data_IF_671644180355
#
_entry.id   IF_671644180355
#
_cell.length_a   1.000
_cell.length_b   1.000
_cell.length_c   1.000
_cell.angle_alpha   90.00
_cell.angle_beta   90.00
_cell.angle_gamma   90.00
#
_symmetry.space_group_name_H-M   'P 1'
#
loop_
_entity.id
_entity.type
_entity.pdbx_description
1 polymer ?
#
# COMPACT_ATOMS: atom_id res chain seq x y z
N UNK A 1 4.40 21.16 12.32
CA UNK A 1 4.67 21.12 10.75
C UNK A 1 5.91 21.50 11.35
N UNK A 2 6.84 20.59 10.47
CA UNK A 2 7.96 21.47 10.40
C UNK A 2 9.38 20.01 9.25
N UNK A 3 9.37 21.27 8.49
CA UNK A 3 10.42 20.60 7.14
C UNK A 3 11.29 20.44 7.16
N UNK A 4 12.19 19.30 7.26
CA UNK A 4 13.79 19.21 7.39
C UNK A 4 14.25 19.08 5.73
N UNK A 5 14.31 20.23 4.85
CA UNK A 5 14.57 19.66 3.63
C UNK A 5 16.57 19.07 3.77
N UNK A 6 17.06 18.66 2.64
CA UNK A 6 18.15 17.75 2.37
C UNK A 6 18.86 17.99 0.94
N UNK A 7 18.84 18.83 0.36
CA UNK A 7 18.56 19.13 -1.08
C UNK A 7 20.12 18.32 -1.22
N UNK A 8 21.23 18.30 -0.49
CA UNK A 8 22.97 18.10 -0.74
C UNK A 8 22.66 16.36 -0.02
N UNK A 9 22.22 15.59 0.77
CA UNK A 9 22.06 15.12 0.80
C UNK A 9 22.89 14.35 2.28
N UNK A 10 23.59 15.75 2.83
CA UNK A 10 24.43 15.30 3.76
C UNK A 10 23.69 15.26 5.46
N UNK A 11 22.61 15.73 5.40
CA UNK A 11 21.97 15.41 6.64
C UNK A 11 21.17 13.77 6.62
N UNK A 12 21.50 13.28 5.40
CA UNK A 12 20.26 11.84 5.37
C UNK A 12 19.20 12.00 6.33
N UNK A 13 18.71 13.33 6.15
CA UNK A 13 17.33 13.76 6.56
C UNK A 13 16.34 12.34 6.25
N UNK A 14 16.23 11.68 4.77
CA UNK A 14 15.40 10.80 4.85
C UNK A 14 15.44 9.44 5.74
N UNK A 15 16.65 9.59 6.55
CA UNK A 15 16.90 8.11 6.95
C UNK A 15 16.40 8.19 8.79
N UNK A 16 16.11 9.64 9.27
CA UNK A 16 15.89 9.81 10.60
C UNK A 16 15.01 8.90 10.95
N UNK A 17 13.89 8.61 10.12
CA UNK A 17 12.14 8.02 10.67
C UNK A 17 13.29 6.79 11.39
N UNK A 18 13.98 6.06 10.86
CA UNK A 18 14.82 4.56 10.84
C UNK A 18 15.39 5.06 12.57
N UNK A 19 15.46 6.06 12.70
CA UNK A 19 16.75 6.12 13.50
C UNK A 19 15.59 5.87 15.00
N UNK A 20 16.18 5.07 15.72
CA UNK A 20 15.76 4.63 16.91
C UNK A 20 15.47 5.76 17.95
N UNK A 21 14.06 5.87 18.41
CA UNK A 21 13.50 6.66 19.59
C UNK A 21 13.42 7.86 18.64
N UNK A 22 13.61 8.53 17.39
CA UNK A 22 13.34 9.62 17.00
C UNK A 22 12.42 10.30 16.78
N UNK A 23 11.60 9.95 15.95
CA UNK A 23 10.31 10.10 16.12
C UNK A 23 9.19 9.86 17.12
N UNK A 24 9.68 9.07 18.14
CA UNK A 24 9.22 8.60 19.27
C UNK A 24 9.64 10.31 19.94
N UNK A 25 10.45 10.84 19.87
CA UNK A 25 11.02 11.69 21.02
C UNK A 25 10.08 13.16 20.05
N UNK A 26 9.89 12.98 19.06
CA UNK A 26 9.13 14.00 18.62
C UNK A 26 7.91 14.11 18.70
N UNK A 27 6.83 13.00 19.36
CA UNK A 27 5.64 12.72 19.64
C UNK A 27 5.81 13.12 21.04
N UNK A 28 6.73 12.94 21.83
CA UNK A 28 6.87 13.40 23.54
C UNK A 28 6.75 14.51 23.58
N UNK A 29 7.36 15.07 22.84
CA UNK A 29 8.19 16.43 22.85
C UNK A 29 6.77 16.64 22.47
N UNK A 30 6.02 16.34 21.25
CA UNK A 30 4.78 17.36 21.11
C UNK A 30 3.47 17.40 21.94
N UNK A 31 3.42 16.18 23.19
CA UNK A 31 2.44 15.44 23.58
C UNK A 31 1.28 15.05 22.78
N UNK A 32 1.50 14.63 21.43
CA UNK A 32 0.68 13.62 20.38
C UNK A 32 1.70 12.92 19.63
N UNK A 33 0.51 12.04 18.79
CA UNK A 33 0.99 11.10 17.82
C UNK A 33 1.97 11.82 16.74
N UNK A 34 3.21 11.22 16.50
CA UNK A 34 3.86 12.15 15.47
C UNK A 34 3.36 11.29 14.58
N UNK A 35 3.51 12.29 13.08
CA UNK A 35 3.29 11.50 11.84
C UNK A 35 4.75 12.39 11.11
N UNK A 36 5.21 11.09 10.07
CA UNK A 36 6.18 11.81 9.28
C UNK A 36 5.79 10.87 7.71
N UNK A 37 6.65 11.83 6.68
CA UNK A 37 6.15 11.38 5.53
C UNK A 37 7.69 11.61 4.73
N UNK A 38 7.85 10.59 3.93
CA UNK A 38 9.27 10.97 3.12
C UNK A 38 8.39 10.89 1.87
N UNK A 39 8.24 11.90 1.43
CA UNK A 39 7.39 12.01 0.19
C UNK A 39 8.22 12.28 -1.42
N UNK A 40 9.73 12.66 -0.97
CA UNK A 40 10.71 13.25 -1.72
C UNK A 40 11.90 12.52 -1.22
N UNK A 41 12.85 12.60 -2.46
CA UNK A 41 14.21 11.74 -2.12
C UNK A 41 15.35 13.11 -1.08
N UNK A 42 14.83 14.31 -0.69
CA UNK A 42 15.88 15.35 -0.62
C UNK A 42 15.27 16.23 0.60
N UNK A 43 14.36 15.35 1.32
CA UNK A 43 14.22 15.82 2.87
C UNK A 43 12.69 15.08 3.60
N UNK A 44 12.45 15.25 4.63
CA UNK A 44 11.46 14.76 5.41
C UNK A 44 10.36 15.62 5.75
N UNK A 45 8.71 15.30 5.96
CA UNK A 45 7.79 16.31 6.43
C UNK A 45 7.42 15.72 8.11
N UNK A 46 7.56 16.27 8.92
CA UNK A 46 7.52 15.86 10.41
C UNK A 46 6.27 16.70 11.08
N UNK A 47 5.25 15.89 11.71
CA UNK A 47 4.21 16.24 12.13
C UNK A 47 3.48 16.39 13.50
N UNK A 48 2.41 15.73 13.88
CA UNK A 48 1.75 15.38 15.08
C UNK A 48 0.54 15.59 15.21
N UNK A 49 -0.39 14.65 15.40
CA UNK A 49 -2.30 14.45 15.22
C UNK A 49 -2.61 15.47 16.39
N UNK A 50 -2.33 16.55 16.30
CA UNK A 50 -3.47 17.59 17.25
C UNK A 50 -4.20 17.95 16.60
N UNK A 51 -4.87 17.24 15.75
CA UNK A 51 -6.25 17.12 15.06
C UNK A 51 -6.81 16.82 13.78
N UNK A 52 -7.74 16.38 13.60
CA UNK A 52 -8.00 15.80 11.68
C UNK A 52 -7.88 16.79 10.94
N UNK A 53 -7.98 18.46 11.35
CA UNK A 53 -7.74 18.83 10.35
C UNK A 53 -5.83 19.47 10.19
N UNK A 54 -5.28 19.27 11.03
CA UNK A 54 -4.26 19.51 11.32
C UNK A 54 -3.33 18.43 10.49
N UNK A 55 -3.88 16.74 10.38
CA UNK A 55 -3.81 15.84 9.67
C UNK A 55 -3.58 15.72 8.65
N UNK A 56 -5.19 16.39 7.77
CA UNK A 56 -5.52 16.57 6.48
C UNK A 56 -4.66 18.12 6.10
N UNK A 57 -4.16 18.84 6.70
CA UNK A 57 -2.98 19.67 5.92
C UNK A 57 -1.77 19.01 6.02
N UNK A 58 -1.09 18.04 7.31
CA UNK A 58 -0.07 17.35 7.17
C UNK A 58 -0.32 16.42 5.39
N UNK A 59 -1.28 15.91 5.21
CA UNK A 59 -1.74 14.46 3.70
C UNK A 59 -1.34 15.92 2.89
N UNK A 60 -1.86 16.73 2.96
CA UNK A 60 -1.81 18.06 1.44
C UNK A 60 -0.59 18.61 1.19
N UNK A 61 -0.09 18.99 2.09
CA UNK A 61 1.58 19.11 2.08
C UNK A 61 2.37 17.90 1.50
N UNK A 62 2.07 17.11 2.30
CA UNK A 62 2.85 15.75 2.09
C UNK A 62 2.63 15.49 0.23
N UNK A 63 1.34 15.72 -0.59
CA UNK A 63 1.32 15.02 -1.79
C UNK A 63 1.62 16.35 -2.82
N UNK A 64 1.59 17.48 -2.37
CA UNK A 64 2.26 18.47 -2.99
C UNK A 64 3.53 18.28 -3.09
N UNK A 65 4.45 17.49 -2.32
CA UNK A 65 5.59 17.34 -1.87
C UNK A 65 5.81 16.22 -3.18
N UNK A 66 5.16 15.48 -2.94
CA UNK A 66 5.20 13.80 -3.61
C UNK A 66 5.07 14.30 -5.01
N UNK A 67 4.30 15.36 -5.60
CA UNK A 67 3.23 15.22 -7.02
C UNK A 67 4.48 15.96 -7.56
N UNK A 68 4.92 17.07 -7.17
CA UNK A 68 6.46 17.62 -7.63
C UNK A 68 7.77 17.49 -7.38
N UNK A 69 8.08 16.31 -7.02
CA UNK A 69 8.75 15.57 -6.49
C UNK A 69 10.01 15.14 -7.65
N UNK A 70 11.20 15.47 -7.97
CA UNK A 70 11.90 15.09 -9.02
C UNK A 70 12.03 13.34 -8.84
N UNK A 71 12.13 13.07 -7.60
CA UNK A 71 12.30 11.75 -7.37
C UNK A 71 11.28 11.51 -5.82
N UNK A 72 10.04 11.00 -6.66
CA UNK A 72 9.45 10.61 -5.61
C UNK A 72 9.44 9.40 -4.82
N UNK A 73 9.24 9.03 -3.79
CA UNK A 73 9.45 8.08 -2.62
C UNK A 73 8.07 7.83 -2.11
N UNK A 74 7.40 8.29 -1.29
CA UNK A 74 6.39 8.01 -0.74
C UNK A 74 5.16 8.95 -0.11
N UNK A 75 4.08 9.13 -0.47
CA UNK A 75 3.05 9.56 -0.26
C UNK A 75 2.40 9.14 1.32
N UNK A 76 2.58 8.19 1.61
CA UNK A 76 2.47 7.40 3.11
C UNK A 76 2.65 8.01 4.26
N UNK A 77 1.25 8.63 5.18
CA UNK A 77 2.14 8.95 6.49
C UNK A 77 2.25 7.72 7.21
N UNK A 78 3.56 8.06 8.01
CA UNK A 78 4.44 7.04 9.02
C UNK A 78 4.23 7.32 10.34
N UNK A 79 4.59 6.24 11.01
CA UNK A 79 3.96 6.67 12.84
C UNK A 79 4.95 5.79 13.53
N UNK A 80 5.04 5.60 14.59
CA UNK A 80 5.60 4.99 15.60
C UNK A 80 4.74 3.55 16.07
N UNK A 81 4.75 2.19 16.26
CA UNK A 81 4.34 1.91 17.07
C UNK A 81 4.37 1.59 18.51
N UNK A 82 3.82 1.05 19.10
CA UNK A 82 4.46 0.95 20.96
C UNK A 82 5.79 0.28 21.64
N UNK A 83 6.47 -0.49 20.31
CA UNK A 83 7.97 -1.24 19.93
C UNK A 83 8.71 0.18 19.52
N UNK A 84 8.05 1.16 18.90
CA UNK A 84 8.80 2.26 18.36
C UNK A 84 9.58 1.72 17.17
N UNK A 85 8.81 0.79 16.31
CA UNK A 85 8.85 0.46 14.84
C UNK A 85 8.35 1.54 13.68
N UNK A 86 9.01 1.97 13.12
CA UNK A 86 8.09 2.91 12.51
C UNK A 86 6.59 1.91 11.19
N UNK A 87 5.59 2.38 11.17
CA UNK A 87 4.40 2.12 11.07
C UNK A 87 3.53 2.67 9.96
N UNK A 88 2.74 2.18 8.84
CA UNK A 88 2.03 3.18 8.45
C UNK A 88 0.69 3.89 9.42
N UNK A 89 0.66 5.20 9.17
CA UNK A 89 -0.50 5.64 9.79
C UNK A 89 -1.62 5.46 9.41
N UNK A 90 -2.30 5.16 10.51
CA UNK A 90 -3.66 4.58 9.89
C UNK A 90 -5.17 5.12 10.83
N UNK A 91 -6.07 5.29 10.40
CA UNK A 91 -7.03 6.05 10.84
C UNK A 91 -8.47 4.95 10.39
N UNK A 92 -9.58 4.98 11.28
CA UNK A 92 -10.96 4.56 10.75
C UNK A 92 -11.49 4.99 9.26
N UNK A 93 -12.18 3.99 9.41
CA UNK A 93 -12.83 4.53 8.37
C UNK A 93 -14.05 6.33 8.05
N UNK A 94 -14.12 6.44 9.38
CA UNK A 94 -15.41 7.47 9.97
C UNK A 94 -14.04 8.36 9.77
N UNK A 95 -13.03 8.28 9.81
CA UNK A 95 -11.90 9.71 10.13
C UNK A 95 -12.10 10.57 8.64
N UNK A 96 -11.90 12.06 9.09
CA UNK A 96 -11.66 12.96 7.52
C UNK A 96 -10.50 12.73 6.99
N UNK A 97 -9.58 12.08 7.51
CA UNK A 97 -8.23 11.88 7.08
C UNK A 97 -8.60 10.20 6.07
N UNK A 98 -9.22 9.58 6.23
CA UNK A 98 -8.96 7.92 5.50
C UNK A 98 -9.24 8.30 4.25
N UNK A 99 -9.91 9.02 3.36
CA UNK A 99 -9.90 9.02 1.79
C UNK A 99 -8.21 9.47 1.54
N UNK A 100 -7.88 10.32 1.90
CA UNK A 100 -6.31 10.89 1.41
C UNK A 100 -5.37 9.64 1.98
N UNK A 101 -5.90 9.42 3.19
CA UNK A 101 -4.49 8.13 3.40
C UNK A 101 -4.70 6.91 2.55
N UNK A 102 -5.58 6.95 2.12
CA UNK A 102 -6.01 5.52 1.10
C UNK A 102 -5.77 5.56 -0.65
N UNK A 103 -5.34 6.95 -0.54
CA UNK A 103 -5.60 7.82 -1.84
C UNK A 103 -3.49 7.48 -1.79
N UNK A 104 -2.98 8.03 -0.91
CA UNK A 104 -1.72 7.72 -0.69
C UNK A 104 -1.49 6.03 -0.56
N UNK A 105 -1.49 5.52 0.05
CA UNK A 105 -1.73 4.38 -0.01
C UNK A 105 -1.62 3.33 -1.56
N UNK A 106 -3.07 3.53 -1.84
CA UNK A 106 -3.22 2.94 -3.26
C UNK A 106 -1.98 3.76 -4.30
N UNK A 107 -1.81 4.56 -4.20
CA UNK A 107 -0.54 5.76 -4.98
C UNK A 107 0.82 4.49 -5.08
N UNK A 108 1.17 4.91 -3.89
CA UNK A 108 2.59 3.94 -3.25
C UNK A 108 2.62 2.78 -3.97
N UNK A 109 1.34 1.69 -4.01
CA UNK A 109 1.09 0.23 -4.07
C UNK A 109 1.36 0.35 -5.69
N UNK A 110 0.72 1.45 -6.60
CA UNK A 110 0.66 1.40 -8.04
C UNK A 110 1.88 1.71 -8.01
N UNK A 111 3.17 2.47 -7.80
CA UNK A 111 3.83 2.75 -8.35
C UNK A 111 4.86 1.70 -7.78
N UNK A 112 5.03 1.12 -6.42
CA UNK A 112 5.76 0.27 -6.27
C UNK A 112 5.66 -1.59 -6.99
N UNK A 113 4.23 -1.58 -7.22
CA UNK A 113 4.17 -3.17 -7.85
C UNK A 113 4.02 -2.96 -9.25
N UNK A 114 4.32 -1.87 -9.77
CA UNK A 114 4.72 -1.24 -11.18
C UNK A 114 5.98 -1.75 -11.54
N UNK A 115 6.78 -1.30 -11.06
CA UNK A 115 8.14 -1.28 -10.92
C UNK A 115 8.48 -3.04 -10.96
N UNK A 116 7.92 -3.48 -9.93
CA UNK A 116 7.75 -5.25 -9.32
C UNK A 116 7.67 -5.99 -11.10
N UNK A 117 6.26 -5.34 -11.33
CA UNK A 117 5.71 -6.20 -12.31
C UNK A 117 6.58 -6.28 -13.81
N UNK A 118 7.30 -5.35 -13.76
CA UNK A 118 8.04 -4.84 -15.33
C UNK A 118 9.33 -5.78 -15.03
N UNK A 119 9.65 -6.14 -13.99
CA UNK A 119 10.95 -7.19 -13.54
C UNK A 119 10.54 -8.59 -13.30
N UNK A 120 9.47 -8.91 -13.00
CA UNK A 120 9.04 -10.21 -13.36
C UNK A 120 8.24 -10.82 -14.26
N UNK A 121 7.91 -10.20 -15.18
CA UNK A 121 7.40 -10.13 -16.51
C UNK A 121 9.03 -10.15 -17.50
N UNK A 122 9.96 -9.29 -17.21
CA UNK A 122 11.01 -9.56 -17.78
C UNK A 122 11.46 -11.02 -18.03
N UNK A 123 11.76 -11.12 -16.24
CA UNK A 123 12.19 -12.69 -15.90
C UNK A 123 11.27 -14.07 -16.17
N UNK A 124 10.05 -13.59 -16.48
CA UNK A 124 9.26 -14.90 -16.79
C UNK A 124 9.52 -14.47 -18.57
N UNK A 125 9.81 -13.81 -19.02
CA UNK A 125 9.48 -13.86 -20.60
C UNK A 125 11.43 -14.51 -20.96
N UNK A 126 12.04 -14.46 -19.91
CA UNK A 126 13.58 -14.99 -20.24
C UNK A 126 13.90 -16.44 -19.28
N UNK A 127 12.83 -17.01 -19.10
CA UNK A 127 11.95 -18.52 -18.65
C UNK A 127 13.10 -18.05 -17.37
N UNK A 128 13.24 -17.43 -16.03
CA UNK A 128 14.19 -17.32 -14.80
C UNK A 128 12.71 -17.88 -14.00
N UNK A 129 11.53 -17.21 -14.22
CA UNK A 129 10.34 -17.86 -13.32
C UNK A 129 9.54 -18.72 -13.89
N UNK A 130 8.32 -19.16 -13.36
CA UNK A 130 7.37 -19.76 -14.39
C UNK A 130 5.75 -18.82 -13.70
N UNK A 131 5.78 -18.64 -12.57
CA UNK A 131 4.49 -18.33 -12.35
C UNK A 131 4.41 -16.70 -13.26
N UNK A 132 2.92 -16.06 -13.33
CA UNK A 132 2.89 -15.06 -14.24
C UNK A 132 2.86 -13.56 -13.17
N UNK A 133 3.04 -12.66 -12.94
CA UNK A 133 2.57 -11.72 -12.19
C UNK A 133 1.59 -11.29 -12.63
N UNK A 134 0.48 -11.18 -11.41
CA UNK A 134 -0.73 -10.18 -11.52
C UNK A 134 -0.42 -8.45 -11.80
N UNK A 135 -1.00 -8.02 -12.70
CA UNK A 135 -0.70 -6.66 -12.39
C UNK A 135 -1.76 -5.59 -11.45
N UNK A 136 -1.05 -4.82 -10.31
CA UNK A 136 -2.30 -4.21 -9.68
C UNK A 136 -2.68 -3.03 -10.23
N UNK A 137 -4.06 -3.11 -10.71
CA UNK A 137 -4.64 -1.72 -11.32
C UNK A 137 -5.08 -0.56 -10.19
N UNK A 138 -5.21 0.68 -10.39
CA UNK A 138 -5.31 1.35 -9.31
C UNK A 138 -6.52 2.29 -9.89
N UNK A 139 -7.56 2.29 -9.15
CA UNK A 139 -8.43 3.26 -9.76
C UNK A 139 -9.11 4.11 -8.66
N UNK A 140 -9.87 5.28 -9.11
CA UNK A 140 -10.91 5.66 -8.29
C UNK A 140 -12.48 5.47 -8.16
N UNK A 141 -13.31 5.00 -7.08
CA UNK A 141 -14.75 4.66 -6.63
C UNK A 141 -15.26 6.36 -7.27
N UNK A 142 -16.45 5.80 -8.02
CA UNK A 142 -17.89 6.82 -7.99
C UNK A 142 -17.64 7.41 -6.79
N UNK A 143 -17.42 7.18 -5.92
CA UNK A 143 -17.21 7.85 -3.78
C UNK A 143 -16.34 8.83 -3.68
N UNK A 144 -15.83 8.55 -4.40
CA UNK A 144 -13.76 9.72 -4.79
C UNK A 144 -13.12 9.02 -4.28
N UNK A 145 -13.11 8.02 -3.48
CA UNK A 145 -12.09 6.93 -2.75
C UNK A 145 -11.00 6.41 -3.87
N UNK A 146 -9.82 5.91 -3.46
CA UNK A 146 -8.80 5.51 -4.25
C UNK A 146 -8.63 3.94 -3.55
N UNK A 147 -8.42 3.08 -5.15
CA UNK A 147 -8.75 1.72 -4.72
C UNK A 147 -7.57 0.73 -5.30
N UNK A 148 -7.13 -0.46 -5.30
CA UNK A 148 -6.91 -1.21 -6.10
C UNK A 148 -6.83 -2.93 -5.99
N UNK A 149 -6.80 -2.97 -7.18
CA UNK A 149 -7.03 -4.44 -7.72
C UNK A 149 -6.33 -4.85 -8.06
N UNK A 150 -6.05 -6.26 -7.86
CA UNK A 150 -5.58 -7.41 -8.98
C UNK A 150 -6.67 -8.60 -9.28
N UNK A 151 -6.23 -8.81 -10.55
CA UNK A 151 -6.97 -10.58 -11.05
C UNK A 151 -6.15 -11.76 -10.46
N UNK A 152 -6.88 -12.79 -9.66
CA UNK A 152 -6.73 -14.36 -9.92
C UNK A 152 -7.43 -14.88 -10.65
N UNK A 153 -6.65 -15.59 -11.86
CA UNK A 153 -7.53 -16.06 -13.19
C UNK A 153 -7.33 -17.39 -12.24
N UNK A 154 -8.26 -17.96 -12.77
CA UNK A 154 -8.33 -19.20 -12.56
C UNK A 154 -7.42 -20.78 -13.06
N UNK A 155 -7.01 -21.59 -12.40
CA UNK A 155 -5.74 -22.64 -13.22
C UNK A 155 -4.79 -21.63 -14.04
N UNK A 156 -4.07 -20.50 -13.62
CA UNK A 156 -2.95 -19.70 -13.97
C UNK A 156 -2.43 -19.68 -12.43
N UNK A 157 -0.72 -20.03 -12.65
CA UNK A 157 0.38 -19.95 -11.65
C UNK A 157 0.15 -18.78 -11.45
N UNK A 158 0.02 -17.42 -10.39
CA UNK A 158 0.23 -16.27 -10.49
C UNK A 158 0.95 -16.26 -9.04
N UNK A 159 1.55 -14.94 -9.02
CA UNK A 159 2.10 -14.07 -8.17
C UNK A 159 1.09 -12.59 -7.94
N UNK A 160 -0.04 -13.04 -7.10
CA UNK A 160 -1.01 -12.28 -6.79
C UNK A 160 -0.50 -10.87 -5.87
N UNK A 161 -0.55 -9.75 -6.13
CA UNK A 161 0.10 -8.60 -4.99
C UNK A 161 -1.08 -8.30 -4.41
N UNK A 162 -0.46 -7.48 -3.33
CA UNK A 162 -1.76 -7.09 -1.70
C UNK A 162 -2.19 -5.94 -2.56
N UNK A 163 -3.80 -6.51 -2.92
CA UNK A 163 -4.57 -5.59 -3.72
C UNK A 163 -5.27 -5.03 -2.48
N UNK A 164 -6.60 -3.63 -2.61
CA UNK A 164 -7.75 -3.61 -1.44
C UNK A 164 -8.92 -4.18 -2.06
N UNK A 165 -8.74 -4.98 -3.45
CA UNK A 165 -9.89 -6.06 -3.63
C UNK A 165 -8.84 -6.60 -4.59
N UNK A 166 -9.17 -8.38 -4.75
CA UNK A 166 -9.05 -9.08 -5.56
C UNK A 166 -9.90 -9.71 -6.05
N UNK A 167 -10.16 -9.64 -7.84
CA UNK A 167 -11.16 -10.16 -8.37
C UNK A 167 -10.48 -11.59 -8.65
N UNK A 168 -11.89 -12.97 -8.40
CA UNK A 168 -11.54 -13.81 -9.18
C UNK A 168 -12.16 -13.96 -10.49
N UNK A 169 -12.09 -14.69 -11.77
CA UNK A 169 -11.97 -14.72 -12.83
C UNK A 169 -12.15 -16.22 -12.90
N UNK A 170 -13.24 -16.67 -13.24
CA UNK A 170 -13.48 -18.42 -14.17
C UNK A 170 -13.06 -18.35 -15.46
N UNK A 171 -12.51 -19.18 -15.76
CA UNK A 171 -11.60 -19.19 -17.06
C UNK A 171 -13.34 -19.39 -18.53
N UNK A 172 -13.91 -20.24 -17.77
CA UNK A 172 -14.89 -21.22 -18.63
C UNK A 172 -16.14 -20.11 -19.05
N UNK A 173 -15.79 -19.45 -17.93
CA UNK A 173 -17.72 -18.87 -17.82
C UNK A 173 -17.56 -17.17 -18.38
N UNK A 174 -16.59 -16.49 -17.68
CA UNK A 174 -16.08 -15.47 -17.60
C UNK A 174 -16.18 -14.55 -16.91
N UNK A 175 -16.94 -15.41 -15.31
CA UNK A 175 -17.87 -14.62 -14.33
C UNK A 175 -16.62 -14.40 -14.07
N UNK A 176 -16.82 -12.61 -13.07
CA UNK A 176 -15.91 -12.53 -12.05
C UNK A 176 -16.31 -11.68 -11.05
N UNK A 177 -15.78 -12.27 -9.54
CA UNK A 177 -16.25 -11.34 -8.56
C UNK A 177 -14.97 -10.97 -7.71
N UNK A 178 -15.28 -9.71 -7.26
CA UNK A 178 -14.40 -8.69 -6.10
C UNK A 178 -14.66 -8.98 -4.42
N UNK A 179 -13.68 -9.26 -4.27
CA UNK A 179 -13.13 -9.42 -2.48
C UNK A 179 -12.28 -9.03 -2.03
N UNK A 180 -12.68 -8.37 -0.73
CA UNK A 180 -11.13 -7.49 0.04
C UNK A 180 -10.34 -8.11 0.08
N UNK A 181 -8.94 -7.82 0.10
CA UNK A 181 -7.96 -8.50 0.58
C UNK A 181 -8.17 -9.42 1.98
N UNK A 182 -8.79 -8.62 2.73
CA UNK A 182 -8.56 -9.27 3.85
C UNK A 182 -9.58 -10.64 4.07
N UNK A 183 -10.58 -10.62 3.72
CA UNK A 183 -11.94 -11.47 3.28
C UNK A 183 -11.04 -12.74 2.26
N UNK A 184 -9.67 -12.68 1.71
CA UNK A 184 -9.04 -13.47 0.91
C UNK A 184 -8.79 -14.41 1.59
N UNK A 185 -7.51 -13.52 2.48
CA UNK A 185 -6.65 -13.99 3.34
C UNK A 185 -7.23 -14.13 4.63
N UNK A 186 -8.57 -14.21 5.27
CA UNK A 186 -8.79 -15.33 6.25
C UNK A 186 -9.48 -16.22 5.41
N UNK A 187 -9.79 -16.57 4.14
CA UNK A 187 -10.45 -17.89 3.67
C UNK A 187 -9.37 -18.78 3.20
N UNK A 188 -8.18 -18.24 2.91
CA UNK A 188 -7.12 -18.69 1.83
C UNK A 188 -6.08 -18.58 2.61
N UNK A 189 -5.06 -20.01 2.64
CA UNK A 189 -3.37 -19.89 3.12
C UNK A 189 -2.85 -19.38 2.03
N UNK A 190 -2.64 -17.88 2.25
CA UNK A 190 -1.86 -17.17 0.64
C UNK A 190 -0.51 -17.32 1.54
N UNK A 191 0.22 -17.91 0.84
CA UNK A 191 1.79 -17.90 1.55
C UNK A 191 2.49 -16.77 0.90
N UNK A 192 3.47 -15.72 1.05
CA UNK A 192 4.17 -14.75 0.38
C UNK A 192 5.78 -15.53 -0.02
N UNK A 193 5.62 -15.25 -1.23
CA UNK A 193 7.15 -15.50 -2.08
C UNK A 193 8.40 -14.99 -1.16
N UNK A 194 8.92 -16.07 -0.71
CA UNK A 194 10.31 -15.36 -0.02
C UNK A 194 11.34 -14.58 -1.11
N UNK A 195 12.31 -13.53 -0.92
CA UNK A 195 12.52 -12.69 -1.70
C UNK A 195 12.17 -11.75 -2.59
N UNK A 196 11.09 -11.70 -2.68
CA UNK A 196 10.43 -10.81 -3.91
C UNK A 196 9.55 -9.47 -2.70
N UNK A 197 10.44 -8.41 -3.14
CA UNK A 197 9.72 -6.87 -2.80
C UNK A 197 8.96 -5.83 -3.24
N UNK A 198 8.13 -5.63 -3.50
CA UNK A 198 6.97 -5.80 -2.84
C UNK A 198 6.54 -7.13 -2.34
N UNK A 199 6.06 -7.36 -1.30
CA UNK A 199 5.43 -9.42 -1.33
C UNK A 199 4.46 -9.37 -2.20
N UNK A 200 4.66 -10.32 -2.79
CA UNK A 200 3.15 -11.46 -3.40
C UNK A 200 3.25 -12.75 -2.85
N UNK A 201 1.84 -13.12 -3.12
CA UNK A 201 1.69 -14.46 -2.52
C UNK A 201 1.22 -15.11 -3.63
N UNK A 202 1.44 -16.53 -4.14
CA UNK A 202 1.51 -17.56 -5.07
C UNK A 202 0.38 -18.06 -4.98
N UNK A 203 -0.61 -17.91 -6.04
CA UNK A 203 -1.59 -18.46 -6.00
C UNK A 203 -1.70 -19.39 -8.01
N UNK A 204 -2.94 -20.95 -7.68
CA UNK A 204 -2.93 -21.50 -8.86
C UNK A 204 -4.10 -21.60 -9.27
N UNK A 205 -4.55 -22.58 -8.14
CA UNK A 205 -6.44 -22.73 -8.52
C UNK A 205 -6.87 -21.73 -7.70
N UNK A 206 -7.98 -21.43 -7.98
CA UNK A 206 -9.00 -21.26 -7.23
C UNK A 206 -9.47 -22.01 -5.88
N UNK A 207 -10.19 -21.31 -4.54
CA UNK A 207 -10.53 -22.19 -3.64
C UNK A 207 -11.69 -23.25 -3.43
N UNK A 208 -11.42 -24.26 -3.07
CA UNK A 208 -12.89 -25.23 -3.14
C UNK A 208 -14.46 -24.53 -3.22
N UNK A 209 -15.29 -25.36 -4.62
CA UNK A 209 -16.52 -24.59 -4.24
C UNK A 209 -17.11 -24.61 -2.70
N UNK A 210 -16.61 -24.99 -1.96
CA UNK A 210 -17.35 -24.49 -0.93
C UNK A 210 -17.06 -23.32 0.09
N UNK A 211 -15.41 -23.15 -0.14
CA UNK A 211 -14.93 -21.86 0.26
C UNK A 211 -15.48 -21.04 -0.78
N UNK A 212 -15.32 -21.07 -2.10
CA UNK A 212 -15.58 -20.24 -2.82
C UNK A 212 -17.30 -19.52 -3.20
N UNK A 213 -18.48 -20.64 -2.55
CA UNK A 213 -19.92 -20.36 -2.24
C UNK A 213 -19.23 -19.39 -0.50
N UNK A 214 -19.05 -19.66 0.24
CA UNK A 214 -18.83 -18.40 1.25
C UNK A 214 -17.98 -17.35 0.62
N UNK A 215 -17.49 -16.91 0.16
CA UNK A 215 -16.43 -15.96 -1.03
C UNK A 215 -17.79 -15.17 -1.26
N UNK A 216 -18.39 -15.64 -2.15
CA UNK A 216 -19.34 -15.40 -3.11
C UNK A 216 -20.60 -14.30 -2.65
N UNK A 217 -20.49 -14.86 -0.76
CA UNK A 217 -21.57 -14.60 -0.06
C UNK A 217 -21.11 -13.32 0.91
N UNK A 218 -19.92 -13.24 1.20
CA UNK A 218 -19.20 -11.71 1.39
C UNK A 218 -18.77 -10.99 0.38
N UNK A 219 -18.92 -11.44 -0.76
CA UNK A 219 -18.90 -9.90 -2.54
C UNK A 219 -19.11 -9.11 -2.04
N UNK A 220 -19.15 -7.59 -2.13
CA UNK A 220 -19.71 -6.70 -2.23
C UNK A 220 -19.80 -6.11 -3.38
N UNK A 221 -20.43 -5.93 -3.89
CA UNK A 221 -20.84 -4.53 -5.23
C UNK A 221 -20.38 -3.49 -4.54
N UNK A 222 -19.22 -3.22 -4.28
CA UNK A 222 -19.02 -1.84 -3.95
C UNK A 222 -18.27 -0.86 -5.47
#
# INVERSE_FOLDING_TARGET
MMHLPDTDGDLYAGSLPLVEGWLAGIGAKAGARPIVFVAENVGVLVGAEFSDQHVLRLLSVARELFDNAVRPVSPVPYTVDAAGALVPYRVERGHPAWREIRSAESTLAAQVYTQQYEYLRADLAAGLIEDRAAQLMHARKPDGSETTFAAWTDTVPTLLPRAHTVTLTDVDTGETFGLPWETLADAVDLRPVEGIHPTRYRVVDHPDAQTMARLRACARMD
#
